data_IF_292130552949
#
_entry.id   IF_292130552949
#
_cell.length_a   1.000
_cell.length_b   1.000
_cell.length_c   1.000
_cell.angle_alpha   90.00
_cell.angle_beta   90.00
_cell.angle_gamma   90.00
#
_symmetry.space_group_name_H-M   'P 1'
#
loop_
_entity.id
_entity.type
_entity.pdbx_description
1 polymer ?
#
# COMPACT_ATOMS: atom_id res chain seq x y z
N UNK A 1 -11.80 2.37 -9.00
CA UNK A 1 -10.73 1.69 -8.60
C UNK A 1 -10.47 2.05 -7.36
N UNK A 2 -9.88 0.50 -6.56
CA UNK A 2 -9.22 1.01 -4.99
C UNK A 2 -8.35 1.87 -4.99
N UNK A 3 -7.88 2.80 -4.43
CA UNK A 3 -7.22 4.40 -4.60
C UNK A 3 -5.78 3.03 -4.27
N UNK A 4 -6.12 2.16 -3.25
CA UNK A 4 -4.37 1.37 -2.22
C UNK A 4 -4.34 0.78 -3.71
N UNK A 5 -5.12 -0.03 -4.88
CA UNK A 5 -4.28 -1.10 -5.50
C UNK A 5 -3.60 -0.16 -6.69
N UNK A 6 -4.29 1.11 -7.40
CA UNK A 6 -3.22 2.42 -8.24
C UNK A 6 -2.48 2.61 -8.04
N UNK A 7 -1.83 3.06 -6.16
CA UNK A 7 -0.66 3.10 -5.54
C UNK A 7 0.21 2.34 -5.79
N UNK A 8 -0.22 1.08 -5.72
CA UNK A 8 0.60 -0.46 -5.89
C UNK A 8 1.68 -0.73 -7.17
N UNK A 9 0.16 -0.22 -7.88
CA UNK A 9 0.36 -0.05 -9.58
C UNK A 9 1.48 0.72 -9.82
N UNK A 10 1.38 1.89 -9.62
CA UNK A 10 2.67 2.70 -9.70
C UNK A 10 3.52 2.76 -8.76
N UNK A 11 3.60 1.92 -7.99
CA UNK A 11 5.05 1.65 -6.82
C UNK A 11 5.67 0.43 -7.32
N UNK A 12 5.14 -0.50 -8.22
CA UNK A 12 5.94 -1.75 -8.90
C UNK A 12 6.59 -1.55 -9.97
N UNK A 13 6.30 -0.40 -10.62
CA UNK A 13 6.98 -0.02 -11.80
C UNK A 13 8.77 0.82 -10.91
N UNK A 14 8.41 1.26 -9.92
CA UNK A 14 9.30 2.53 -9.18
C UNK A 14 10.73 1.56 -8.09
N UNK A 15 10.01 0.32 -7.82
CA UNK A 15 10.85 0.15 -6.48
C UNK A 15 10.81 0.64 -5.17
N UNK A 16 11.74 0.76 -4.46
CA UNK A 16 12.04 1.74 -3.42
C UNK A 16 12.12 3.00 -3.29
N UNK A 17 11.45 3.78 -4.21
CA UNK A 17 11.82 5.31 -4.62
C UNK A 17 10.74 6.05 -3.88
N UNK A 18 10.83 7.53 -2.92
CA UNK A 18 9.87 7.91 -2.67
C UNK A 18 8.99 8.42 -3.55
N UNK A 19 8.48 8.27 -4.07
CA UNK A 19 7.14 8.93 -4.94
C UNK A 19 5.84 9.93 -4.05
N UNK A 20 6.07 11.28 -4.98
CA UNK A 20 5.12 11.73 -4.72
C UNK A 20 3.86 12.04 -6.00
N UNK A 21 2.64 12.00 -5.21
CA UNK A 21 1.44 12.00 -6.01
C UNK A 21 0.89 13.61 -5.68
N UNK A 22 0.04 14.08 -7.01
CA UNK A 22 -0.25 15.12 -6.86
C UNK A 22 -1.64 14.89 -7.11
N UNK A 23 -2.62 15.87 -6.45
CA UNK A 23 -4.30 15.09 -6.17
C UNK A 23 -4.61 14.83 -7.84
N UNK A 24 -4.49 15.52 -8.88
CA UNK A 24 -4.61 15.16 -10.22
C UNK A 24 -4.23 14.25 -10.47
N UNK A 25 -2.79 13.70 -9.86
CA UNK A 25 -2.79 12.28 -9.83
C UNK A 25 -3.89 10.71 -9.43
N UNK A 26 -4.05 11.43 -8.46
CA UNK A 26 -4.51 10.55 -7.52
C UNK A 26 -6.54 10.25 -8.05
N UNK A 27 -6.94 11.95 -8.53
CA UNK A 27 -7.95 11.78 -9.54
C UNK A 27 -7.81 10.84 -10.51
N UNK A 28 -7.29 10.73 -11.25
CA UNK A 28 -6.53 10.15 -12.49
C UNK A 28 -6.41 8.65 -12.31
N UNK A 29 -6.00 8.51 -11.09
CA UNK A 29 -5.77 6.76 -10.35
C UNK A 29 -6.92 6.63 -9.71
N UNK A 30 -7.71 7.01 -9.54
CA UNK A 30 -9.88 6.71 -9.12
C UNK A 30 -10.47 6.31 -10.01
N UNK A 31 -9.92 7.48 -11.55
CA UNK A 31 -11.25 7.45 -12.69
C UNK A 31 -11.89 7.74 -11.83
N UNK A 32 -12.63 8.57 -11.35
CA UNK A 32 -13.90 9.23 -10.19
C UNK A 32 -13.19 10.61 -10.65
N UNK A 33 -14.76 11.36 -10.58
CA UNK A 33 -14.41 13.12 -10.96
C UNK A 33 -15.07 13.25 -9.48
N UNK A 34 -14.15 13.94 -8.54
CA UNK A 34 -14.47 14.21 -7.05
C UNK A 34 -13.67 15.38 -6.62
N UNK A 35 -14.40 15.89 -5.50
CA UNK A 35 -14.16 17.16 -4.63
C UNK A 35 -12.62 17.42 -4.29
N UNK A 36 -11.60 18.74 -4.57
CA UNK A 36 -10.60 18.35 -3.36
C UNK A 36 -10.93 18.02 -1.99
N UNK A 37 -11.89 18.54 -1.47
CA UNK A 37 -12.11 17.85 0.14
C UNK A 37 -12.49 16.86 -0.09
N UNK A 38 -13.49 15.96 -0.20
CA UNK A 38 -13.65 14.64 -0.40
C UNK A 38 -12.46 13.67 -0.83
N UNK A 39 -11.60 14.17 -1.83
CA UNK A 39 -10.13 13.75 -2.46
C UNK A 39 -9.45 13.62 -0.80
N UNK A 40 -9.20 14.57 -0.27
CA UNK A 40 -8.60 14.52 1.32
C UNK A 40 -8.89 13.92 2.11
N UNK A 41 -10.44 13.17 2.06
CA UNK A 41 -10.81 12.71 3.27
C UNK A 41 -10.51 11.14 2.62
N UNK A 42 -10.58 10.78 1.37
CA UNK A 42 -10.23 9.67 0.51
C UNK A 42 -8.91 9.13 1.20
N UNK A 43 -7.90 10.33 0.64
CA UNK A 43 -6.31 9.50 1.23
C UNK A 43 -6.20 9.90 2.78
N UNK A 44 -6.88 10.35 3.70
CA UNK A 44 -7.04 10.12 5.31
C UNK A 44 -7.16 8.66 5.59
N UNK A 45 -8.33 8.71 4.87
CA UNK A 45 -9.39 6.90 5.58
C UNK A 45 -8.15 5.94 5.01
N UNK A 46 -7.96 6.16 3.52
CA UNK A 46 -6.71 5.11 2.67
C UNK A 46 -5.60 5.09 4.07
N UNK A 47 -5.34 6.17 4.01
CA UNK A 47 -3.93 5.98 5.08
C UNK A 47 -4.03 5.27 7.06
N UNK A 48 -5.28 5.79 7.36
CA UNK A 48 -5.60 5.10 8.37
C UNK A 48 -5.76 4.05 8.50
N UNK A 49 -6.64 3.37 7.41
CA UNK A 49 -6.61 1.77 7.25
C UNK A 49 -5.46 1.44 6.91
N UNK A 50 -4.13 1.77 6.03
CA UNK A 50 -3.13 0.98 6.05
C UNK A 50 -2.02 1.24 7.52
N UNK A 51 -2.29 2.14 8.14
CA UNK A 51 -1.85 2.01 9.29
C UNK A 51 -1.93 1.70 10.55
N UNK A 52 -3.22 0.80 10.44
CA UNK A 52 -4.05 -0.82 11.42
C UNK A 52 -3.62 -1.85 11.12
N UNK A 53 -3.35 -1.74 9.37
CA UNK A 53 -3.11 -2.95 8.67
C UNK A 53 -1.58 -3.47 9.22
N UNK A 54 -1.75 -4.83 9.78
CA UNK A 54 -0.63 -5.59 10.54
C UNK A 54 -0.10 -6.34 9.40
N UNK A 55 1.50 -6.32 8.74
CA UNK A 55 1.96 -7.29 7.81
C UNK A 55 2.54 -8.00 9.05
N UNK A 56 2.32 -9.24 8.81
CA UNK A 56 3.48 -10.59 9.14
C UNK A 56 3.81 -11.22 8.39
N UNK A 57 6.06 -11.28 8.26
CA UNK A 57 6.15 -11.91 7.44
C UNK A 57 6.67 -13.19 8.72
N UNK A 58 6.33 -14.38 8.18
CA UNK A 58 6.32 -15.88 8.89
C UNK A 58 7.26 -16.73 7.63
N UNK A 59 8.65 -16.87 8.24
CA UNK A 59 9.51 -17.56 7.79
C UNK A 59 9.97 -19.08 8.56
N UNK A 60 9.68 -20.28 7.95
CA UNK A 60 9.87 -21.46 8.71
C UNK A 60 11.77 -21.82 7.75
N UNK A 61 12.25 -22.28 8.83
CA UNK A 61 13.57 -22.65 8.47
C UNK A 61 13.38 -24.37 9.52
N UNK A 62 14.67 -25.38 9.09
CA UNK A 62 14.66 -26.24 9.81
C UNK A 62 14.61 -26.51 11.23
N UNK A 63 15.08 -25.64 11.73
CA UNK A 63 14.73 -25.35 13.54
C UNK A 63 14.06 -24.72 14.19
N UNK A 64 13.63 -23.48 13.02
CA UNK A 64 12.61 -22.69 13.89
C UNK A 64 11.48 -21.62 13.05
N UNK A 65 10.56 -21.39 13.50
CA UNK A 65 9.74 -20.36 13.07
C UNK A 65 9.67 -19.02 13.27
N UNK A 66 10.04 -18.22 12.51
CA UNK A 66 10.41 -16.75 12.87
C UNK A 66 9.32 -15.78 12.24
N UNK A 67 8.50 -15.02 13.19
CA UNK A 67 7.76 -14.21 13.02
C UNK A 67 7.98 -12.85 12.97
N UNK A 68 7.92 -11.68 11.53
CA UNK A 68 8.02 -10.11 11.90
C UNK A 68 7.58 -9.74 11.60
N UNK A 69 7.09 -8.16 12.39
CA UNK A 69 5.72 -7.38 11.73
C UNK A 69 6.77 -6.43 11.10
N UNK A 70 5.79 -6.19 10.01
CA UNK A 70 6.94 -5.09 9.26
C UNK A 70 5.50 -3.94 9.04
N UNK A 71 5.76 -2.62 8.56
CA UNK A 71 4.56 -1.93 8.17
C UNK A 71 5.10 -2.07 6.19
N UNK A 72 4.19 -1.60 6.15
CA UNK A 72 4.33 -1.63 4.29
C UNK A 72 4.79 -0.36 3.70
N UNK A 73 4.45 0.79 4.31
CA UNK A 73 5.22 1.97 3.73
C UNK A 73 6.13 2.15 4.95
N UNK A 74 7.95 2.76 4.45
CA UNK A 74 8.77 3.50 4.92
C UNK A 74 8.25 4.39 5.37
N UNK A 75 7.45 5.37 4.67
CA UNK A 75 6.93 6.97 4.63
C UNK A 75 5.45 6.90 3.97
N UNK A 76 4.90 7.71 4.51
CA UNK A 76 3.90 8.12 4.32
C UNK A 76 3.54 9.54 4.70
N UNK A 77 3.35 10.58 3.95
CA UNK A 77 3.41 11.92 4.26
C UNK A 77 2.43 12.40 3.27
N UNK A 78 1.07 13.71 4.12
CA UNK A 78 -0.03 14.22 3.23
C UNK A 78 0.14 15.41 4.19
N UNK A 79 0.46 15.84 2.93
CA UNK A 79 0.40 17.71 3.15
C UNK A 79 -1.03 18.18 2.75
N UNK A 80 -1.44 19.06 3.49
CA UNK A 80 -2.77 19.60 3.29
C UNK A 80 -2.39 21.35 3.33
N UNK A 81 -3.04 22.16 2.62
CA UNK A 81 -3.26 23.11 2.65
C UNK A 81 -4.04 24.06 3.17
N UNK A 82 -3.43 25.64 4.00
CA UNK A 82 -4.41 25.80 4.70
C UNK A 82 -5.11 27.25 4.23
N UNK A 83 -6.05 27.98 4.26
CA UNK A 83 -7.21 27.31 5.43
C UNK A 83 -8.06 25.98 4.67
N UNK A 84 -7.92 25.77 3.25
CA UNK A 84 -9.04 25.12 2.79
C UNK A 84 -8.77 23.60 3.20
N UNK A 85 -7.42 22.79 3.89
CA UNK A 85 -7.63 21.38 4.17
C UNK A 85 -7.84 20.23 3.05
N UNK A 86 -7.45 21.10 1.48
CA UNK A 86 -7.37 20.78 0.18
C UNK A 86 -6.29 19.76 0.32
N UNK A 87 -5.87 18.29 0.13
CA UNK A 87 -4.94 18.00 -0.62
C UNK A 87 -3.80 18.62 -1.08
N UNK A 88 -2.53 18.73 -0.73
CA UNK A 88 -1.43 19.67 -1.11
C UNK A 88 -0.84 18.68 -2.39
N UNK A 89 -0.39 17.02 -1.76
CA UNK A 89 0.33 16.20 -2.31
C UNK A 89 0.38 15.02 -0.99
N UNK A 90 0.54 13.90 -1.53
CA UNK A 90 0.52 12.63 -1.16
C UNK A 90 2.38 12.09 -1.32
N UNK A 91 3.03 12.09 -0.30
CA UNK A 91 4.58 11.10 -0.02
C UNK A 91 4.23 9.65 0.23
N UNK A 92 4.34 8.73 -0.65
CA UNK A 92 4.96 7.62 -0.20
C UNK A 92 5.99 6.76 -0.57
N UNK A 93 6.41 6.05 0.42
CA UNK A 93 7.35 5.20 0.27
C UNK A 93 7.35 3.68 0.51
N UNK A 94 7.59 2.50 0.10
CA UNK A 94 7.58 1.24 0.31
C UNK A 94 8.69 0.91 1.31
N UNK A 95 8.39 -0.13 2.41
CA UNK A 95 9.15 -0.58 2.78
C UNK A 95 9.75 -1.88 1.92
N UNK A 96 11.53 -1.45 2.02
CA UNK A 96 12.25 -3.02 1.24
C UNK A 96 12.05 -4.08 1.82
N UNK A 97 11.07 -4.55 3.01
CA UNK A 97 10.65 -5.94 3.18
C UNK A 97 9.39 -6.12 2.72
N UNK A 98 8.67 -5.31 1.72
CA UNK A 98 7.71 -6.11 0.94
C UNK A 98 7.81 -5.42 -0.63
N UNK A 99 9.00 -4.97 -1.07
CA UNK A 99 9.17 -4.73 -2.40
C UNK A 99 9.70 -6.16 -3.12
N UNK A 100 9.89 -7.34 -2.75
CA UNK A 100 9.71 -8.40 -3.46
C UNK A 100 8.41 -8.72 -3.36
N UNK A 101 7.31 -8.33 -2.73
CA UNK A 101 5.99 -8.98 -2.82
C UNK A 101 5.00 -8.11 -4.05
N UNK A 102 6.02 -7.08 -4.51
CA UNK A 102 5.75 -5.66 -5.64
C UNK A 102 5.98 -6.59 -6.80
N UNK A 103 7.14 -7.03 -6.98
CA UNK A 103 8.18 -7.68 -8.02
C UNK A 103 7.54 -8.72 -8.47
N UNK A 104 7.00 -9.25 -7.44
CA UNK A 104 6.09 -10.67 -7.46
C UNK A 104 4.36 -9.99 -8.00
N UNK A 105 4.18 -8.94 -8.25
CA UNK A 105 3.03 -8.57 -8.27
C UNK A 105 2.42 -8.69 -10.01
N UNK A 106 1.78 -10.00 -10.58
CA UNK A 106 1.62 -10.26 -11.76
C UNK A 106 2.53 -10.48 -12.66
N UNK A 107 3.71 -11.40 -11.92
CA UNK A 107 4.18 -12.69 -12.85
C UNK A 107 3.40 -13.92 -12.22
N UNK A 108 2.71 -14.44 -13.21
CA UNK A 108 1.38 -15.61 -13.19
C UNK A 108 2.27 -16.96 -12.83
N UNK A 109 3.00 -16.71 -11.50
CA UNK A 109 4.30 -18.11 -11.22
C UNK A 109 4.13 -18.12 -9.75
N UNK A 110 3.39 -18.68 -8.77
CA UNK A 110 3.50 -18.92 -7.63
C UNK A 110 4.15 -19.35 -7.34
N UNK A 111 5.55 -18.90 -6.93
CA UNK A 111 6.25 -19.95 -6.24
C UNK A 111 5.84 -20.13 -4.85
N UNK A 112 5.88 -21.24 -4.57
CA UNK A 112 4.82 -21.79 -3.51
C UNK A 112 4.93 -21.47 -1.92
N UNK A 113 5.76 -20.16 -1.69
CA UNK A 113 6.27 -19.66 -0.77
C UNK A 113 5.70 -18.22 -0.98
N UNK A 114 4.54 -18.05 0.58
CA UNK A 114 3.60 -16.65 0.33
C UNK A 114 2.33 -17.04 0.84
N UNK A 115 1.48 -17.81 0.67
CA UNK A 115 0.35 -17.99 1.58
C UNK A 115 0.10 -17.62 3.08
N UNK A 116 1.34 -18.36 3.48
CA UNK A 116 0.90 -18.26 4.85
C UNK A 116 1.33 -16.45 5.75
N UNK A 117 2.12 -16.27 4.93
CA UNK A 117 2.12 -14.64 5.66
C UNK A 117 0.87 -13.72 5.24
N UNK A 118 0.10 -14.15 4.53
CA UNK A 118 -0.69 -13.18 4.29
C UNK A 118 -1.95 -13.84 5.05
N UNK A 119 -1.90 -15.26 5.53
CA UNK A 119 -3.36 -15.58 6.20
C UNK A 119 -3.55 -15.03 7.66
N UNK A 120 -2.83 -14.34 8.21
CA UNK A 120 -2.95 -13.30 9.57
C UNK A 120 -3.46 -12.17 9.20
N UNK A 121 -3.39 -11.84 7.51
CA UNK A 121 -3.68 -10.42 7.54
C UNK A 121 -5.13 -9.50 8.40
N UNK A 122 -4.91 -9.36 8.90
CA UNK A 122 -6.31 -8.36 10.05
C UNK A 122 -6.55 -7.00 9.24
N UNK A 123 -8.27 -6.36 8.79
CA UNK A 123 -8.66 -5.26 8.03
C UNK A 123 -8.55 -5.84 6.69
N UNK A 124 -10.05 -4.70 6.27
CA UNK A 124 -10.50 -4.82 5.09
C UNK A 124 -9.12 -4.22 3.79
N UNK A 125 -8.27 -3.56 3.79
CA UNK A 125 -7.41 -3.20 3.13
C UNK A 125 -6.39 -4.07 2.78
N UNK A 126 -5.80 -4.62 4.20
CA UNK A 126 -4.69 -5.95 4.36
C UNK A 126 -5.54 -7.28 2.98
N UNK A 127 -6.62 -7.36 3.73
CA UNK A 127 -7.66 -8.53 2.75
C UNK A 127 -7.43 -8.32 1.46
N UNK A 128 -7.50 -6.72 1.01
CA UNK A 128 -7.88 -6.50 -0.25
C UNK A 128 -6.14 -6.50 -1.20
N UNK A 129 -5.29 -6.45 -0.74
CA UNK A 129 -4.00 -6.40 -0.96
C UNK A 129 -3.41 -7.90 -1.09
N UNK A 130 -4.09 -8.84 -0.22
CA UNK A 130 -3.78 -10.29 -0.31
C UNK A 130 -4.61 -10.94 -1.44
N UNK A 131 -5.69 -10.70 -1.44
CA UNK A 131 -6.44 -10.78 -2.67
C UNK A 131 -6.04 -10.34 -4.40
N UNK A 132 -5.04 -9.38 -4.14
CA UNK A 132 -4.45 -8.48 -5.23
C UNK A 132 -2.80 -9.16 -5.55
N UNK A 133 -2.66 -10.07 -4.20
CA UNK A 133 -0.96 -10.98 -4.80
C UNK A 133 -1.43 -12.41 -5.01
N UNK A 134 -2.44 -12.37 -4.98
CA UNK A 134 -3.32 -13.81 -5.41
C UNK A 134 -3.39 -13.57 -7.05
#
# INVERSE_FOLDING_TARGET
ANLLFAIFQRLKDQGNTLIRFEPQDLKRMLNIDISNERLSEVVIKLWDSIKTADFWKISETETSIIQENYMLFSRCKIELNKPSKDLKYLEIQLNDNYQYLLNNLGMGQYTSFNLLEFQRVRGKYAKTLYRLLK
#
